data_IF_322525543277
#
_entry.id   IF_322525543277
#
_cell.length_a   1.000
_cell.length_b   1.000
_cell.length_c   1.000
_cell.angle_alpha   90.00
_cell.angle_beta   90.00
_cell.angle_gamma   90.00
#
_symmetry.space_group_name_H-M   'P 1'
#
loop_
_entity.id
_entity.type
_entity.pdbx_description
1 polymer ?
#
# COMPACT_ATOMS: atom_id res chain seq x y z
N UNK A 1 5.25 9.86 -44.33
CA UNK A 1 5.24 9.77 -42.96
C UNK A 1 6.91 9.69 -42.72
N UNK A 2 7.59 10.88 -42.30
CA UNK A 2 8.58 10.89 -41.57
C UNK A 2 8.82 10.28 -40.58
N UNK A 3 8.53 9.28 -39.99
CA UNK A 3 8.83 8.89 -38.32
C UNK A 3 9.91 9.54 -37.42
N UNK A 4 9.59 10.36 -36.43
CA UNK A 4 10.57 10.95 -36.18
C UNK A 4 11.09 10.21 -34.97
N UNK A 5 12.30 9.49 -35.32
CA UNK A 5 12.61 8.31 -34.92
C UNK A 5 13.73 8.85 -33.69
N UNK A 6 13.67 10.17 -33.92
CA UNK A 6 14.70 10.61 -32.83
C UNK A 6 13.43 11.33 -31.28
N UNK A 7 12.30 11.77 -31.84
CA UNK A 7 11.30 11.94 -30.67
C UNK A 7 10.87 10.75 -30.15
N UNK A 8 10.89 9.20 -30.72
CA UNK A 8 10.31 7.57 -30.16
C UNK A 8 11.54 7.12 -29.48
N UNK A 9 12.66 8.24 -29.99
CA UNK A 9 14.07 7.54 -28.95
C UNK A 9 14.11 8.41 -27.73
N UNK A 10 13.65 9.58 -27.44
CA UNK A 10 14.15 10.18 -26.39
C UNK A 10 12.45 9.46 -25.33
N UNK A 11 11.08 9.32 -25.75
CA UNK A 11 10.04 8.14 -25.22
C UNK A 11 10.56 6.85 -24.99
N UNK A 12 11.49 6.34 -25.27
CA UNK A 12 11.92 5.31 -25.29
C UNK A 12 13.35 5.42 -24.00
N UNK A 13 13.58 6.07 -23.89
CA UNK A 13 15.01 6.36 -22.93
C UNK A 13 14.01 6.89 -21.76
N UNK A 14 13.03 7.35 -21.68
CA UNK A 14 12.27 8.05 -21.03
C UNK A 14 11.85 6.91 -19.98
N UNK A 15 11.01 6.18 -20.75
CA UNK A 15 10.85 4.86 -20.55
C UNK A 15 11.35 3.72 -19.75
N UNK A 16 12.81 3.75 -20.58
CA UNK A 16 13.63 2.91 -19.78
C UNK A 16 14.67 3.49 -18.73
N UNK A 17 14.29 4.62 -18.16
CA UNK A 17 14.95 5.30 -17.01
C UNK A 17 13.90 5.17 -15.88
N UNK A 18 12.56 5.33 -16.31
CA UNK A 18 11.42 5.03 -15.35
C UNK A 18 11.24 3.86 -14.42
N UNK A 19 10.77 2.64 -15.74
CA UNK A 19 11.13 1.43 -15.04
C UNK A 19 12.87 1.14 -14.36
N UNK A 20 13.54 1.64 -14.62
CA UNK A 20 15.25 1.56 -13.96
C UNK A 20 14.81 1.77 -12.64
N UNK A 21 14.03 3.23 -12.02
CA UNK A 21 13.63 3.84 -10.92
C UNK A 21 12.48 2.72 -10.12
N UNK A 22 11.61 2.61 -11.06
CA UNK A 22 10.88 1.56 -10.61
C UNK A 22 11.30 0.31 -10.07
N UNK A 23 12.05 -0.26 -10.42
CA UNK A 23 12.65 -1.64 -10.16
C UNK A 23 13.78 -1.32 -8.82
N UNK A 24 14.03 0.12 -9.23
CA UNK A 24 15.57 0.31 -7.83
C UNK A 24 14.95 0.47 -6.77
N UNK A 25 13.18 1.05 -7.14
CA UNK A 25 12.36 1.31 -5.36
C UNK A 25 11.65 0.43 -4.96
N UNK A 26 11.62 -0.61 -5.84
CA UNK A 26 10.62 -1.69 -5.57
C UNK A 26 12.15 -2.93 -5.01
N UNK A 27 13.03 -3.36 -5.73
CA UNK A 27 13.87 -4.01 -4.90
C UNK A 27 14.44 -3.27 -3.75
N UNK A 28 14.65 -1.96 -3.22
CA UNK A 28 14.78 -1.27 -2.26
C UNK A 28 14.06 -1.50 -0.82
N UNK A 29 12.56 -1.51 -1.72
CA UNK A 29 11.57 -1.64 -0.60
C UNK A 29 11.73 -3.34 0.26
N UNK A 30 11.86 -4.20 -0.73
CA UNK A 30 11.57 -5.17 -0.55
C UNK A 30 13.40 -5.87 0.37
N UNK A 31 14.29 -4.61 -0.28
CA UNK A 31 14.99 -5.08 0.50
C UNK A 31 14.94 -4.77 2.06
N UNK A 32 14.72 -3.63 1.97
CA UNK A 32 14.19 -2.97 3.75
C UNK A 32 13.08 -3.94 4.21
N UNK A 33 12.14 -4.68 3.24
CA UNK A 33 11.29 -5.42 4.22
C UNK A 33 11.61 -6.40 4.74
N UNK A 34 12.77 -7.11 4.12
CA UNK A 34 13.40 -8.11 4.55
C UNK A 34 14.25 -8.21 5.70
N UNK A 35 15.09 -7.04 5.74
CA UNK A 35 15.60 -6.49 6.64
C UNK A 35 14.70 -6.10 8.25
N UNK A 36 13.40 -5.96 8.06
CA UNK A 36 12.51 -5.79 8.71
C UNK A 36 12.00 -6.81 9.00
N UNK A 37 11.36 -7.24 8.58
CA UNK A 37 10.72 -8.99 8.32
C UNK A 37 11.22 -9.41 10.27
N UNK A 38 10.02 -9.70 10.80
CA UNK A 38 10.45 -10.60 12.23
C UNK A 38 10.37 -12.07 11.09
N UNK A 39 11.97 -13.09 11.73
CA UNK A 39 12.48 -13.88 11.46
C UNK A 39 11.23 -15.29 11.63
N UNK A 40 10.39 -14.62 12.66
CA UNK A 40 9.23 -15.85 13.07
C UNK A 40 7.89 -14.83 12.95
N UNK A 41 7.12 -15.45 12.00
CA UNK A 41 6.09 -14.72 11.32
C UNK A 41 5.17 -15.24 12.69
N UNK A 42 5.09 -16.65 13.22
CA UNK A 42 4.49 -16.93 14.31
C UNK A 42 4.66 -17.02 16.01
N UNK A 43 5.89 -16.17 16.19
CA UNK A 43 6.35 -16.20 17.45
C UNK A 43 5.72 -15.22 18.54
N UNK A 44 5.07 -16.06 19.50
CA UNK A 44 4.04 -14.99 20.10
C UNK A 44 5.03 -13.78 20.60
N UNK A 45 4.01 -12.66 20.53
CA UNK A 45 4.55 -11.47 21.01
C UNK A 45 5.10 -11.25 22.16
N UNK A 46 6.04 -11.04 22.04
CA UNK A 46 6.94 -10.91 23.35
C UNK A 46 6.63 -9.44 24.09
N UNK A 47 6.02 -9.40 24.42
CA UNK A 47 5.32 -7.33 25.26
C UNK A 47 3.90 -7.90 24.96
N UNK A 48 3.40 -7.00 26.27
CA UNK A 48 2.06 -6.53 26.65
C UNK A 48 1.15 -5.89 24.88
N UNK A 49 1.52 -6.33 23.57
CA UNK A 49 0.90 -5.92 22.63
C UNK A 49 -0.01 -7.43 22.20
N UNK A 50 -1.30 -6.77 22.84
CA UNK A 50 -2.48 -7.94 22.95
C UNK A 50 -2.74 -7.69 21.29
N UNK A 51 -2.88 -8.34 20.74
CA UNK A 51 -3.57 -8.31 19.01
C UNK A 51 -5.11 -8.16 19.39
N UNK A 52 -5.60 -6.78 19.89
CA UNK A 52 -6.42 -6.05 20.24
C UNK A 52 -7.25 -5.78 18.81
N UNK A 53 -7.81 -7.61 18.21
CA UNK A 53 -8.90 -7.30 17.40
C UNK A 53 -10.05 -7.07 18.44
N UNK A 54 -10.01 -5.65 18.11
CA UNK A 54 -11.47 -5.01 18.87
C UNK A 54 -12.36 -5.41 17.71
N UNK A 55 -13.00 -6.62 18.01
CA UNK A 55 -14.50 -7.10 17.17
C UNK A 55 -15.73 -6.10 18.07
N UNK A 56 -15.63 -4.79 17.21
CA UNK A 56 -16.77 -3.84 17.61
C UNK A 56 -17.86 -4.70 17.29
N UNK A 57 -18.65 -5.28 18.15
CA UNK A 57 -20.24 -5.69 18.01
C UNK A 57 -20.44 -4.03 18.21
N UNK A 58 -20.36 -3.46 16.89
CA UNK A 58 -21.37 -2.58 17.29
C UNK A 58 -22.36 -2.80 17.63
N UNK A 59 -22.72 -2.31 18.80
CA UNK A 59 -23.64 -2.56 19.27
C UNK A 59 -25.20 -1.05 18.55
N UNK A 60 -25.84 -2.06 18.04
CA UNK A 60 -26.72 -1.43 17.04
C UNK A 60 -27.58 -0.50 17.72
N UNK A 61 -27.15 0.18 18.54
CA UNK A 61 -28.17 1.38 18.97
C UNK A 61 -28.29 2.46 17.98
N UNK A 62 -29.25 1.94 17.28
CA UNK A 62 -30.21 2.86 16.38
C UNK A 62 -29.69 3.51 15.81
N UNK A 63 -28.11 3.88 15.31
CA UNK A 63 -27.61 4.46 14.15
C UNK A 63 -28.10 4.68 13.12
N UNK A 64 -28.97 6.10 12.71
CA UNK A 64 -29.66 6.61 11.04
C UNK A 64 -28.76 6.02 10.14
N UNK A 65 -28.83 5.41 9.55
CA UNK A 65 -28.44 5.09 8.00
C UNK A 65 -27.71 6.17 7.44
N UNK A 66 -28.36 7.68 7.35
CA UNK A 66 -27.24 8.75 7.39
C UNK A 66 -25.90 9.24 8.01
N UNK A 67 -25.86 8.54 9.22
CA UNK A 67 -24.42 8.50 10.13
C UNK A 67 -23.65 7.76 9.65
N UNK A 68 -23.99 6.67 8.94
CA UNK A 68 -23.09 5.35 8.32
C UNK A 68 -22.60 5.85 7.09
N UNK A 69 -23.27 6.42 6.15
CA UNK A 69 -23.44 6.91 4.77
C UNK A 69 -22.27 8.09 4.59
N UNK A 70 -22.14 8.55 6.25
CA UNK A 70 -21.24 10.19 6.10
C UNK A 70 -20.04 9.42 6.69
N UNK A 71 -20.03 8.02 7.76
CA UNK A 71 -18.39 7.69 7.75
C UNK A 71 -18.14 7.19 6.57
N UNK A 72 -18.88 6.46 5.87
CA UNK A 72 -18.57 5.51 4.29
C UNK A 72 -17.50 7.07 3.50
N UNK A 73 -18.58 8.32 3.38
CA UNK A 73 -17.69 9.52 2.26
C UNK A 73 -16.59 10.21 3.36
N UNK A 74 -16.51 9.81 4.88
CA UNK A 74 -15.11 10.60 5.18
C UNK A 74 -13.91 9.29 5.50
N UNK A 75 -14.53 8.50 5.83
CA UNK A 75 -13.33 7.18 5.99
C UNK A 75 -12.88 6.69 4.71
N UNK A 76 -13.44 6.55 3.52
CA UNK A 76 -13.40 5.72 2.74
C UNK A 76 -13.18 4.58 2.31
N UNK A 77 -13.59 3.51 3.18
CA UNK A 77 -13.41 2.36 2.57
C UNK A 77 -14.36 1.61 1.39
#
# INVERSE_FOLDING_TARGET
MVVSVRRWLRRVLFVLLLCFFTITMYGGCRFIAVWIAPQDPYRVPQGQALKVFQHDYYQDNGSSVYERLRLFYWYGE
#
